data_IF_978212115061
#
_entry.id   IF_978212115061
#
_cell.length_a   1.000
_cell.length_b   1.000
_cell.length_c   1.000
_cell.angle_alpha   90.00
_cell.angle_beta   90.00
_cell.angle_gamma   90.00
#
_symmetry.space_group_name_H-M   'P 1'
#
loop_
_entity.id
_entity.type
_entity.pdbx_description
1 polymer ?
#
# COMPACT_ATOMS: atom_id res chain seq x y z
N UNK A 1 13.94 3.05 -15.18
CA UNK A 1 12.85 2.25 -15.29
C UNK A 1 12.48 0.89 -14.16
N UNK A 2 11.91 0.67 -13.54
CA UNK A 2 11.63 -0.64 -12.89
C UNK A 2 9.95 -1.22 -13.45
N UNK A 3 10.03 -2.42 -13.42
CA UNK A 3 8.63 -2.74 -14.21
C UNK A 3 8.02 -3.00 -12.82
N UNK A 4 7.14 -2.92 -13.42
CA UNK A 4 5.57 -3.33 -11.77
C UNK A 4 5.89 -4.21 -11.02
N UNK A 5 6.35 -5.36 -11.52
CA UNK A 5 6.82 -6.22 -10.72
C UNK A 5 7.96 -6.46 -10.08
N UNK A 6 8.86 -5.32 -10.19
CA UNK A 6 9.93 -5.26 -9.13
C UNK A 6 8.78 -4.20 -8.07
N UNK A 7 8.18 -3.53 -8.38
CA UNK A 7 7.91 -3.18 -7.63
C UNK A 7 6.28 -3.53 -6.64
N UNK A 8 5.78 -4.61 -6.85
CA UNK A 8 5.24 -5.72 -6.61
C UNK A 8 6.07 -6.47 -5.43
N UNK A 9 7.20 -6.81 -5.85
CA UNK A 9 8.10 -7.78 -4.84
C UNK A 9 8.32 -7.09 -3.88
N UNK A 10 8.83 -5.77 -4.10
CA UNK A 10 9.28 -4.90 -3.09
C UNK A 10 7.92 -4.33 -2.12
N UNK A 11 7.46 -4.42 -2.14
CA UNK A 11 5.83 -4.34 -1.09
C UNK A 11 5.49 -5.53 -0.74
N UNK A 12 5.46 -6.81 -1.72
CA UNK A 12 5.46 -7.80 -0.57
C UNK A 12 6.37 -7.76 0.36
N UNK A 13 7.53 -7.86 0.09
CA UNK A 13 8.85 -7.96 0.98
C UNK A 13 8.33 -6.78 2.23
N UNK A 14 8.27 -5.47 1.68
CA UNK A 14 7.73 -4.35 2.81
C UNK A 14 7.07 -4.27 3.60
N UNK A 15 5.70 -4.81 3.35
CA UNK A 15 5.05 -5.16 4.02
C UNK A 15 4.24 -6.91 4.15
N UNK A 16 5.01 -7.79 3.90
CA UNK A 16 4.90 -9.44 4.62
C UNK A 16 5.61 -9.67 5.49
N UNK A 17 5.66 -8.52 6.45
CA UNK A 17 6.36 -8.78 7.77
C UNK A 17 5.19 -7.88 8.76
N UNK A 18 4.11 -7.73 8.22
CA UNK A 18 3.32 -6.46 9.06
C UNK A 18 2.11 -7.54 9.60
N UNK A 19 2.15 -8.41 10.53
CA UNK A 19 1.58 -9.10 11.39
C UNK A 19 -0.19 -8.46 11.72
N UNK A 20 -0.33 -7.07 11.22
CA UNK A 20 -1.93 -6.58 11.21
C UNK A 20 -2.43 -6.59 9.78
N UNK A 21 -1.77 -6.31 8.40
CA UNK A 21 -1.65 -6.32 7.84
C UNK A 21 -2.86 -7.72 7.06
N UNK A 22 -4.12 -7.41 6.62
CA UNK A 22 -5.06 -8.22 5.76
C UNK A 22 -4.91 -8.25 4.58
N UNK A 23 -5.41 -7.18 3.84
CA UNK A 23 -5.17 -7.11 2.43
C UNK A 23 -4.37 -5.98 1.87
N UNK A 24 -3.99 -6.05 1.12
CA UNK A 24 -2.86 -4.79 0.19
C UNK A 24 -3.02 -5.27 -1.45
N UNK A 25 -3.13 -4.11 -1.61
CA UNK A 25 -3.72 -3.42 -3.22
C UNK A 25 -2.96 -2.62 -3.86
N UNK A 26 -2.26 -2.08 -5.32
CA UNK A 26 -2.04 -1.65 -5.87
C UNK A 26 -3.11 -1.28 -6.70
N UNK A 27 -2.93 0.67 -6.69
CA UNK A 27 -4.08 0.98 -7.46
C UNK A 27 -3.28 2.36 -8.19
N UNK A 28 -4.40 3.21 -9.37
CA UNK A 28 -4.28 3.98 -9.59
C UNK A 28 -3.68 4.03 -10.94
N UNK A 29 -2.94 5.32 -11.44
CA UNK A 29 -2.05 5.25 -12.79
C UNK A 29 -1.18 4.22 -13.16
N UNK A 30 -0.37 4.13 -12.66
CA UNK A 30 0.85 3.67 -12.18
C UNK A 30 0.44 1.68 -13.17
N UNK A 31 -0.83 1.54 -12.87
CA UNK A 31 -1.07 0.38 -13.57
C UNK A 31 -1.49 0.36 -14.98
N UNK A 32 -2.04 1.29 -15.12
CA UNK A 32 -2.33 1.72 -16.50
C UNK A 32 -0.60 2.24 -17.81
N UNK A 33 -0.09 3.06 -17.03
CA UNK A 33 1.50 3.14 -17.67
C UNK A 33 2.21 3.88 -16.56
N UNK A 34 3.08 2.71 -16.02
CA UNK A 34 3.86 2.68 -15.47
C UNK A 34 5.23 4.08 -15.59
N UNK A 35 5.34 4.17 -16.60
CA UNK A 35 6.24 5.31 -17.47
C UNK A 35 5.57 6.57 -17.03
N UNK A 36 4.46 6.95 -16.97
CA UNK A 36 4.03 7.96 -16.74
C UNK A 36 4.00 8.02 -15.35
N UNK A 37 3.45 7.64 -14.38
CA UNK A 37 3.09 7.52 -13.07
C UNK A 37 4.26 7.98 -12.10
N UNK A 38 4.34 9.04 -11.49
CA UNK A 38 5.26 10.08 -10.89
C UNK A 38 5.50 8.93 -9.38
N UNK A 39 4.26 8.28 -9.05
CA UNK A 39 3.69 8.03 -7.99
C UNK A 39 3.44 6.63 -8.29
N UNK A 40 3.43 5.84 -6.58
CA UNK A 40 2.57 4.42 -7.10
C UNK A 40 1.32 4.96 -5.35
N UNK A 41 0.45 4.44 -5.46
CA UNK A 41 -1.01 4.23 -4.88
C UNK A 41 -1.11 3.06 -4.31
N UNK A 42 -1.30 2.86 -2.93
CA UNK A 42 -1.77 1.58 -2.57
C UNK A 42 -2.73 1.52 -1.50
N UNK A 43 -3.76 0.34 -1.20
CA UNK A 43 -4.51 0.44 -0.30
C UNK A 43 -4.49 -0.73 0.62
N UNK A 44 -4.78 -0.66 1.58
CA UNK A 44 -4.21 -1.74 2.18
C UNK A 44 -5.23 -1.95 3.42
N UNK A 45 -5.55 -2.90 4.03
CA UNK A 45 -6.79 -2.93 5.07
C UNK A 45 -5.87 -3.79 6.18
N UNK A 46 -5.93 -3.22 7.55
CA UNK A 46 -5.07 -3.83 8.53
C UNK A 46 -6.41 -4.03 9.77
N UNK A 47 -5.93 -4.97 10.57
CA UNK A 47 -6.61 -5.54 11.66
C UNK A 47 -5.17 -5.19 12.96
N UNK A 48 -5.37 -4.31 13.78
CA UNK A 48 -5.30 -3.80 15.31
C UNK A 48 -6.20 -4.79 16.45
N UNK A 49 -4.95 -5.10 17.18
CA UNK A 49 -5.49 -6.06 17.79
C UNK A 49 -5.34 -5.19 19.19
N UNK A 50 -6.28 -5.48 20.72
CA UNK A 50 -5.97 -4.87 22.03
C UNK A 50 -4.30 -4.43 21.71
N UNK A 51 -4.34 -3.44 22.61
CA UNK A 51 -2.75 -3.01 22.75
C UNK A 51 -1.43 -2.80 21.64
N UNK A 52 -2.32 -2.89 20.27
CA UNK A 52 -0.97 -2.31 19.47
C UNK A 52 -1.19 -0.80 19.21
N UNK A 53 0.06 -0.38 18.98
CA UNK A 53 0.02 0.85 19.24
C UNK A 53 0.27 1.62 17.82
N UNK A 54 -0.75 2.45 17.41
CA UNK A 54 -1.27 3.54 16.16
C UNK A 54 0.20 3.81 15.69
N UNK A 55 0.75 4.50 16.85
CA UNK A 55 1.83 5.51 16.36
C UNK A 55 2.99 4.22 16.29
N UNK A 56 3.18 3.58 16.52
CA UNK A 56 4.16 2.10 16.54
C UNK A 56 4.21 1.49 14.07
N UNK A 57 2.79 1.30 13.94
CA UNK A 57 2.14 1.54 12.91
C UNK A 57 2.74 2.80 12.06
N UNK A 58 2.30 3.87 12.43
CA UNK A 58 2.25 4.73 11.70
C UNK A 58 3.50 5.58 11.38
N UNK A 59 4.85 5.23 12.06
CA UNK A 59 6.15 5.37 11.88
C UNK A 59 6.76 4.45 11.09
N UNK A 60 6.54 3.11 10.99
CA UNK A 60 6.65 2.03 10.27
C UNK A 60 6.22 2.39 8.68
N UNK A 61 5.32 2.70 8.56
CA UNK A 61 4.73 3.35 7.65
C UNK A 61 5.22 4.24 6.71
N UNK A 62 6.16 5.24 7.73
CA UNK A 62 6.81 6.43 7.52
C UNK A 62 8.52 5.93 7.17
N UNK A 63 8.76 5.35 7.85
CA UNK A 63 9.91 4.31 7.10
C UNK A 63 10.10 3.53 5.74
N UNK A 64 8.96 2.64 5.31
CA UNK A 64 9.00 2.69 4.21
C UNK A 64 8.76 3.16 3.27
N UNK A 65 7.97 4.48 3.11
CA UNK A 65 7.99 5.34 2.29
C UNK A 65 9.05 5.92 1.99
N UNK A 66 9.77 6.17 2.88
CA UNK A 66 11.50 7.03 2.61
C UNK A 66 12.27 6.19 1.95
N UNK A 67 12.08 4.75 2.41
CA UNK A 67 12.83 3.44 1.61
C UNK A 67 12.37 3.41 0.33
N UNK A 68 11.37 3.52 0.00
CA UNK A 68 10.56 3.15 -1.38
C UNK A 68 10.92 4.35 -2.42
N UNK A 69 10.91 5.33 -1.79
CA UNK A 69 11.68 7.00 -2.22
C UNK A 69 13.07 6.62 -2.67
N UNK A 70 13.73 6.06 -1.64
CA UNK A 70 15.45 6.21 -2.02
C UNK A 70 15.19 4.97 -3.19
N UNK A 71 14.53 3.72 -3.37
CA UNK A 71 14.57 2.62 -3.90
C UNK A 71 14.04 3.15 -5.29
N UNK A 72 12.93 3.32 -5.39
CA UNK A 72 12.60 3.77 -6.93
C UNK A 72 12.44 5.16 -7.47
N UNK A 73 12.67 6.15 -6.57
CA UNK A 73 12.78 7.77 -6.90
C UNK A 73 11.47 8.28 -7.33
N UNK A 74 10.52 7.38 -6.50
CA UNK A 74 8.87 7.29 -6.86
C UNK A 74 8.33 7.46 -5.39
N UNK A 75 7.18 8.45 -5.41
CA UNK A 75 6.54 8.65 -4.01
C UNK A 75 5.88 7.29 -3.86
N UNK A 76 5.47 6.96 -2.62
CA UNK A 76 4.40 6.01 -1.84
C UNK A 76 3.25 6.43 -0.92
N UNK A 77 2.11 6.29 -2.07
CA UNK A 77 0.93 6.74 -1.06
C UNK A 77 -0.02 6.01 -0.65
N UNK A 78 -0.05 5.48 0.33
CA UNK A 78 -1.16 4.94 1.18
C UNK A 78 -1.89 5.23 1.89
N UNK A 79 -3.06 4.34 1.58
CA UNK A 79 -4.42 4.63 2.04
C UNK A 79 -4.60 3.28 3.17
N UNK A 80 -5.01 3.33 4.26
CA UNK A 80 -5.62 2.63 5.29
C UNK A 80 -6.77 2.90 5.87
N UNK A 81 -7.10 1.43 5.60
CA UNK A 81 -8.61 0.81 6.26
C UNK A 81 -8.22 -0.21 7.40
N UNK A 82 -9.04 0.11 8.79
CA UNK A 82 -8.69 -0.53 9.71
C UNK A 82 -9.88 -1.77 9.87
N UNK A 83 -10.38 -2.94 10.47
CA UNK A 83 -10.66 -3.63 10.38
C UNK A 83 -12.31 -3.44 10.50
N UNK A 84 -12.44 -2.46 11.29
CA UNK A 84 -13.83 -1.67 11.57
C UNK A 84 -14.40 -0.86 10.63
N UNK A 85 -14.02 -0.26 9.07
CA UNK A 85 -13.90 0.12 8.01
C UNK A 85 -14.38 -0.77 7.25
N UNK A 86 -14.41 -1.94 7.48
CA UNK A 86 -15.15 -2.85 6.22
C UNK A 86 -16.13 -1.93 5.11
N UNK A 87 -17.21 -2.08 4.79
CA UNK A 87 -18.03 -1.06 4.22
C UNK A 87 -17.39 0.11 3.54
N UNK A 88 -16.66 0.74 3.78
CA UNK A 88 -15.71 2.02 3.48
C UNK A 88 -14.46 1.15 2.18
N UNK A 89 -13.82 0.35 2.95
CA UNK A 89 -12.95 -0.21 1.99
C UNK A 89 -13.72 -0.73 0.89
N UNK A 90 -14.86 -1.79 1.02
CA UNK A 90 -15.22 -2.32 -0.07
C UNK A 90 -15.63 -1.09 -1.06
N UNK A 91 -16.18 -0.04 -0.74
CA UNK A 91 -16.74 0.90 -1.56
C UNK A 91 -15.91 1.31 -2.15
N UNK A 92 -14.86 2.19 -1.61
CA UNK A 92 -13.48 2.40 -1.84
C UNK A 92 -12.65 1.63 -3.09
N UNK A 93 -12.58 0.12 -3.24
CA UNK A 93 -12.64 -0.54 -3.89
C UNK A 93 -13.03 -1.02 -5.00
N UNK A 94 -14.62 -1.05 -4.97
CA UNK A 94 -15.49 -0.66 -5.69
C UNK A 94 -15.26 0.43 -6.94
N UNK A 95 -15.18 1.43 -6.40
CA UNK A 95 -15.03 2.79 -6.95
C UNK A 95 -13.65 2.83 -7.87
N UNK A 96 -12.61 1.96 -7.68
CA UNK A 96 -11.42 1.94 -8.41
C UNK A 96 -11.31 1.03 -9.66
N UNK A 97 -11.18 1.48 -10.91
CA UNK A 97 -11.36 0.77 -11.84
C UNK A 97 -10.21 0.32 -12.46
N UNK A 98 -8.60 0.13 -11.77
CA UNK A 98 -7.68 -0.37 -12.06
C UNK A 98 -7.34 -0.95 -10.61
N UNK A 99 -7.20 -1.89 -10.18
CA UNK A 99 -6.85 -2.35 -9.00
C UNK A 99 -6.02 -3.78 -9.39
N UNK A 100 -4.43 -3.93 -8.56
CA UNK A 100 -4.07 -5.40 -8.60
C UNK A 100 -3.35 -5.77 -7.05
N UNK A 101 -3.82 -6.95 -6.65
CA UNK A 101 -3.72 -7.48 -5.89
C UNK A 101 -2.18 -7.75 -5.62
N UNK A 102 -1.94 -7.85 -3.85
CA UNK A 102 -0.26 -8.06 -3.76
C UNK A 102 -0.60 -9.06 -2.94
#
# INVERSE_FOLDING_TARGET
MHNLSIVEQWLESAFGDHKCLLELYIIGSVLVDENIANDVDIVQRIYFKKGYIVDAYSQSLKEIKEEFYSTFSKSLHVTTFTQNENLSFEYFISLNNYIRII
#
